data_IF_586186075685
#
_entry.id   IF_586186075685
#
_cell.length_a   1.000
_cell.length_b   1.000
_cell.length_c   1.000
_cell.angle_alpha   90.00
_cell.angle_beta   90.00
_cell.angle_gamma   90.00
#
_symmetry.space_group_name_H-M   'P 1'
#
loop_
_entity.id
_entity.type
_entity.pdbx_description
1 polymer ?
#
# COMPACT_ATOMS: atom_id res chain seq x y z
N UNK A 1 -11.40 -10.89 14.07
CA UNK A 1 -10.57 -10.05 13.18
C UNK A 1 -9.40 -9.70 13.59
N UNK A 2 -8.53 -8.71 12.95
CA UNK A 2 -7.19 -7.97 13.33
C UNK A 2 -7.47 -7.12 14.67
N UNK A 3 -8.42 -6.66 14.47
CA UNK A 3 -9.07 -5.25 15.79
C UNK A 3 -9.35 -6.34 17.32
N UNK A 4 -9.86 -7.40 17.38
CA UNK A 4 -9.90 -8.36 18.14
C UNK A 4 -8.59 -8.69 18.89
N UNK A 5 -7.44 -9.39 18.12
CA UNK A 5 -6.54 -9.22 18.35
C UNK A 5 -5.51 -8.08 19.10
N UNK A 6 -5.41 -7.28 18.50
CA UNK A 6 -5.30 -5.71 19.13
C UNK A 6 -5.75 -5.32 20.34
N UNK A 7 -6.76 -5.32 20.23
CA UNK A 7 -7.61 -5.24 21.44
C UNK A 7 -7.47 -6.06 22.86
N UNK A 8 -6.92 -7.67 22.05
CA UNK A 8 -6.16 -8.74 23.64
C UNK A 8 -4.77 -8.29 24.03
N UNK A 9 -3.85 -7.73 22.97
CA UNK A 9 -2.86 -7.71 22.80
C UNK A 9 -2.42 -6.20 23.71
N UNK A 10 -3.18 -4.94 23.15
CA UNK A 10 -2.87 -3.61 23.64
C UNK A 10 -3.76 -2.78 24.21
N UNK A 11 -4.95 -3.28 24.78
CA UNK A 11 -6.11 -3.22 25.24
C UNK A 11 -7.10 -2.18 24.57
N UNK A 12 -8.36 -1.82 24.70
CA UNK A 12 -9.36 -1.31 24.30
C UNK A 12 -8.80 0.35 23.96
N UNK A 13 -7.69 0.86 24.52
CA UNK A 13 -7.64 2.47 23.66
C UNK A 13 -6.87 2.76 22.73
N UNK A 14 -5.97 1.40 22.10
CA UNK A 14 -5.50 1.75 20.80
C UNK A 14 -6.20 1.56 19.75
N UNK A 15 -7.23 0.28 20.07
CA UNK A 15 -8.25 0.21 18.98
C UNK A 15 -9.30 0.96 18.52
N UNK A 16 -9.94 1.94 19.65
CA UNK A 16 -10.67 3.02 19.21
C UNK A 16 -10.13 4.08 19.03
N UNK A 17 -8.20 4.20 18.88
CA UNK A 17 -7.59 5.33 18.50
C UNK A 17 -6.58 5.08 17.61
N UNK A 18 -6.51 4.22 16.75
CA UNK A 18 -5.88 3.73 15.71
C UNK A 18 -6.25 3.53 14.55
N UNK A 19 -5.60 3.96 13.45
CA UNK A 19 -5.43 3.89 11.95
C UNK A 19 -5.56 2.08 11.10
N UNK A 20 -6.49 1.44 10.25
CA UNK A 20 -6.25 0.34 10.03
C UNK A 20 -4.93 0.81 8.62
N UNK A 21 -3.79 -0.64 9.01
CA UNK A 21 -2.83 0.04 7.64
C UNK A 21 -3.30 -1.04 7.00
N UNK A 22 -3.19 -0.84 5.60
CA UNK A 22 -2.76 -1.95 4.61
C UNK A 22 -2.21 -1.63 3.26
N UNK A 23 -0.95 -1.89 2.70
CA UNK A 23 -0.01 -1.75 1.92
C UNK A 23 0.69 -2.54 1.66
N UNK A 24 1.02 -3.29 0.26
CA UNK A 24 1.70 -3.69 -0.34
C UNK A 24 2.32 -3.40 -1.68
N UNK A 25 3.82 -3.84 -1.65
CA UNK A 25 5.25 -3.64 -2.47
C UNK A 25 5.83 -4.58 -2.82
N UNK A 26 6.83 -4.48 -3.68
CA UNK A 26 8.06 -5.16 -4.15
C UNK A 26 8.06 -6.31 -3.64
N UNK A 27 7.02 -7.37 -3.53
CA UNK A 27 6.53 -8.97 -2.55
C UNK A 27 6.46 -8.78 -0.98
N UNK A 28 6.76 -7.09 -0.54
CA UNK A 28 6.19 -7.29 0.78
C UNK A 28 4.68 -6.93 0.85
N UNK A 29 4.13 -7.16 2.17
CA UNK A 29 2.64 -6.68 2.78
C UNK A 29 2.63 -6.78 4.14
N UNK A 30 2.20 -5.26 4.72
CA UNK A 30 2.15 -4.40 5.33
C UNK A 30 0.50 -4.17 5.81
N UNK A 31 -0.04 -5.00 7.32
CA UNK A 31 -0.90 -4.99 7.79
C UNK A 31 -0.83 -4.32 9.02
N UNK A 32 -1.80 -3.76 9.79
CA UNK A 32 -1.72 -3.61 11.12
C UNK A 32 -2.81 -2.40 11.60
N UNK A 33 -2.39 -1.84 12.66
CA UNK A 33 -3.03 -0.80 13.21
C UNK A 33 -1.76 0.22 13.89
N UNK A 34 -2.42 1.52 13.62
CA UNK A 34 -1.38 2.65 13.97
C UNK A 34 -1.88 3.49 14.90
N UNK A 35 -1.76 3.44 15.79
CA UNK A 35 -2.05 4.63 16.36
C UNK A 35 -2.40 6.11 16.00
N UNK A 36 -2.89 7.10 15.98
CA UNK A 36 -3.17 8.48 15.58
C UNK A 36 -2.31 9.23 16.71
N UNK A 37 -2.25 10.66 16.23
CA UNK A 37 -0.80 11.09 16.94
C UNK A 37 -1.65 11.32 18.41
N UNK A 38 -2.75 11.69 18.38
CA UNK A 38 -3.83 12.14 19.34
C UNK A 38 -3.45 11.04 21.05
N UNK A 39 -3.34 9.54 20.20
CA UNK A 39 -3.66 8.86 20.93
C UNK A 39 -2.36 8.07 21.56
N UNK A 40 -0.90 9.12 21.23
CA UNK A 40 0.88 8.60 21.58
C UNK A 40 0.37 8.87 22.95
N UNK A 41 1.45 7.88 23.47
CA UNK A 41 1.53 7.89 25.14
C UNK A 41 3.10 8.53 25.33
N UNK A 42 2.48 8.28 26.66
CA UNK A 42 4.28 9.21 27.02
C UNK A 42 5.40 7.90 27.60
N UNK A 43 5.19 6.83 27.20
CA UNK A 43 5.84 5.23 27.10
C UNK A 43 5.71 5.19 25.57
N UNK A 44 6.73 3.74 25.38
CA UNK A 44 6.89 2.68 24.05
C UNK A 44 6.53 1.70 24.53
N UNK A 45 5.90 1.41 25.24
CA UNK A 45 5.13 0.04 25.66
C UNK A 45 4.20 -0.74 24.62
N UNK A 46 3.62 0.47 23.97
CA UNK A 46 2.49 -0.73 23.18
C UNK A 46 3.49 -0.63 21.23
N UNK A 47 4.60 -0.97 21.53
CA UNK A 47 5.26 -1.53 19.78
C UNK A 47 5.40 -2.63 19.47
N UNK A 48 4.54 -3.23 18.61
CA UNK A 48 5.34 -4.63 18.10
C UNK A 48 5.10 -4.68 17.06
N UNK A 49 6.34 -5.32 16.33
CA UNK A 49 6.34 -5.85 15.06
C UNK A 49 5.97 -7.37 14.89
N UNK A 50 5.63 -8.06 14.28
CA UNK A 50 5.33 -9.38 13.64
C UNK A 50 6.33 -9.19 12.44
N UNK A 51 7.01 -10.37 12.22
CA UNK A 51 7.31 -10.36 10.40
C UNK A 51 7.42 -11.66 10.09
N UNK A 52 6.31 -12.55 8.92
CA UNK A 52 5.84 -13.84 8.87
C UNK A 52 5.20 -14.70 9.86
N UNK A 53 4.52 -13.82 11.01
CA UNK A 53 3.79 -14.16 12.29
C UNK A 53 5.01 -14.64 13.67
N UNK A 54 6.27 -13.88 13.59
CA UNK A 54 7.10 -14.01 14.25
C UNK A 54 7.36 -12.40 15.16
N UNK A 55 7.04 -12.46 16.54
CA UNK A 55 7.58 -11.13 17.05
C UNK A 55 9.03 -10.74 16.90
N UNK A 56 9.31 -9.67 16.38
CA UNK A 56 10.51 -9.04 15.84
C UNK A 56 10.94 -7.80 16.48
N UNK A 57 12.32 -7.29 17.13
CA UNK A 57 12.21 -6.62 17.82
C UNK A 57 14.15 -5.53 16.77
N UNK A 58 13.50 -4.96 16.21
CA UNK A 58 14.84 -4.27 15.14
C UNK A 58 14.32 -2.84 14.86
N UNK A 59 15.97 -2.54 14.57
CA UNK A 59 15.96 -0.94 14.69
C UNK A 59 15.72 -0.11 13.53
N UNK A 60 15.85 -0.84 12.55
CA UNK A 60 15.35 -0.40 11.01
C UNK A 60 14.08 -0.11 11.47
N UNK A 61 13.46 -1.46 11.53
CA UNK A 61 11.50 -1.03 11.71
C UNK A 61 11.18 0.32 12.45
N UNK A 62 12.08 0.11 14.08
CA UNK A 62 11.60 1.39 15.15
C UNK A 62 11.96 2.65 14.48
N UNK A 63 13.08 2.85 13.82
CA UNK A 63 13.86 3.67 13.17
C UNK A 63 12.03 4.34 11.84
N UNK A 64 12.05 3.51 11.04
CA UNK A 64 11.69 3.66 10.00
C UNK A 64 9.66 4.24 10.29
N UNK A 65 9.41 3.89 11.58
CA UNK A 65 8.41 4.40 12.57
C UNK A 65 8.18 5.73 12.99
N UNK A 66 10.06 6.07 13.48
CA UNK A 66 10.14 7.36 14.00
C UNK A 66 9.84 8.12 13.28
N UNK A 67 10.49 8.26 11.82
CA UNK A 67 10.89 8.81 11.19
C UNK A 67 9.04 9.12 10.42
N UNK A 68 8.04 8.14 10.21
CA UNK A 68 6.86 8.53 9.52
C UNK A 68 5.73 8.98 11.08
N UNK A 69 6.15 8.94 12.13
CA UNK A 69 5.86 10.13 13.06
C UNK A 69 6.30 11.04 13.23
N UNK A 70 7.80 11.64 12.75
CA UNK A 70 8.16 12.97 13.39
C UNK A 70 8.06 13.77 13.14
N UNK A 71 6.59 14.14 12.50
CA UNK A 71 6.06 15.33 11.63
C UNK A 71 5.05 15.48 12.78
N UNK A 72 4.31 14.22 13.57
CA UNK A 72 3.35 14.30 14.02
C UNK A 72 3.27 13.86 15.29
N UNK A 73 4.36 13.90 16.09
CA UNK A 73 4.65 13.98 17.35
C UNK A 73 5.54 14.71 17.82
N UNK A 74 5.07 15.27 18.92
CA UNK A 74 6.07 16.35 19.40
C UNK A 74 6.52 15.80 20.84
N UNK A 75 7.46 16.57 21.00
CA UNK A 75 8.63 15.96 22.71
C UNK A 75 8.99 14.80 22.53
N UNK A 76 8.52 14.06 24.03
CA UNK A 76 8.93 12.33 24.19
C UNK A 76 7.84 11.44 24.16
N UNK A 77 6.52 12.28 22.94
CA UNK A 77 5.57 10.79 23.03
C UNK A 77 6.05 10.08 22.00
N UNK A 78 5.62 8.75 22.36
CA UNK A 78 5.72 7.23 21.00
C UNK A 78 4.65 6.56 20.55
N UNK A 79 4.95 6.51 19.56
CA UNK A 79 3.76 5.60 18.89
C UNK A 79 3.32 4.84 19.32
N UNK A 80 1.95 4.47 19.12
CA UNK A 80 1.82 2.96 19.50
C UNK A 80 1.06 2.46 18.27
N UNK A 81 1.74 1.02 18.06
CA UNK A 81 1.38 0.24 16.83
C UNK A 81 1.53 -1.15 16.98
N UNK A 82 0.91 -2.12 16.24
CA UNK A 82 0.70 -3.27 15.69
C UNK A 82 0.71 -3.47 14.41
N UNK A 83 2.21 -3.91 13.96
CA UNK A 83 2.43 -4.19 12.55
C UNK A 83 2.87 -5.77 12.20
N UNK A 84 2.13 -6.31 11.03
CA UNK A 84 2.53 -7.64 10.68
C UNK A 84 3.29 -7.47 9.04
N UNK A 85 4.46 -7.84 9.10
CA UNK A 85 4.70 -7.76 7.39
C UNK A 85 4.59 -9.03 7.59
N UNK A 86 4.08 -9.58 6.32
CA UNK A 86 4.41 -10.38 5.38
C UNK A 86 5.36 -10.65 4.26
N UNK A 87 6.48 -11.50 4.32
CA UNK A 87 7.82 -11.22 3.42
C UNK A 87 8.17 -12.51 2.65
N UNK A 88 8.36 -12.56 1.52
CA UNK A 88 8.81 -14.05 0.78
C UNK A 88 10.29 -14.38 1.19
N UNK A 89 10.16 -15.36 1.79
CA UNK A 89 11.05 -16.00 2.76
C UNK A 89 12.09 -16.17 1.68
N UNK A 90 11.98 -16.27 0.39
CA UNK A 90 13.27 -16.31 -0.25
C UNK A 90 13.88 -15.14 -0.54
N UNK A 91 13.14 -14.20 -0.38
CA UNK A 91 13.94 -12.31 -0.60
C UNK A 91 14.41 -11.72 1.15
N UNK A 92 13.94 -12.74 1.80
CA UNK A 92 14.85 -11.99 2.87
C UNK A 92 15.26 -13.56 4.02
N UNK A 93 16.93 -13.31 4.26
CA UNK A 93 17.69 -13.71 4.65
C UNK A 93 17.19 -13.41 6.36
N UNK A 94 15.90 -14.04 6.80
CA UNK A 94 15.51 -13.91 8.04
C UNK A 94 16.07 -15.34 9.17
N UNK A 95 17.45 -14.64 9.39
CA UNK A 95 18.83 -15.43 10.24
C UNK A 95 18.18 -15.50 11.51
N UNK A 96 16.72 -16.07 11.68
CA UNK A 96 16.46 -15.95 13.00
C UNK A 96 16.36 -16.92 13.82
N UNK A 97 17.74 -17.15 14.80
CA UNK A 97 17.52 -18.19 15.51
C UNK A 97 16.12 -18.13 16.56
N UNK A 98 15.99 -19.33 16.65
CA UNK A 98 14.97 -19.87 17.18
C UNK A 98 14.60 -19.28 18.81
N UNK A 99 15.60 -18.56 19.50
CA UNK A 99 16.01 -18.17 21.10
C UNK A 99 16.62 -16.52 20.35
N UNK A 100 16.94 -15.95 19.69
CA UNK A 100 16.86 -14.34 19.53
C UNK A 100 16.41 -14.17 18.22
N UNK A 101 15.54 -12.65 19.00
CA UNK A 101 14.08 -11.54 18.62
C UNK A 101 14.85 -10.47 17.52
N UNK A 102 16.33 -10.79 17.05
CA UNK A 102 16.83 -9.70 16.14
C UNK A 102 16.43 -10.67 14.78
N UNK A 103 15.89 -9.99 14.10
CA UNK A 103 16.09 -9.92 12.36
C UNK A 103 16.82 -9.61 11.30
N UNK A 104 17.77 -10.15 10.29
CA UNK A 104 18.66 -9.53 9.66
C UNK A 104 17.99 -9.53 8.29
N UNK A 105 17.20 -8.11 7.61
CA UNK A 105 16.79 -8.17 6.31
C UNK A 105 18.08 -8.25 5.44
N UNK A 106 17.61 -8.48 4.16
CA UNK A 106 18.53 -8.71 2.86
C UNK A 106 18.83 -7.22 1.94
N UNK A 107 17.38 -6.62 2.17
CA UNK A 107 16.99 -5.23 2.02
C UNK A 107 16.55 -4.29 2.89
N UNK A 108 17.08 -3.98 4.06
CA UNK A 108 16.77 -3.31 5.04
C UNK A 108 16.63 -1.82 4.35
N UNK A 109 16.92 -1.03 3.89
CA UNK A 109 16.97 -0.16 2.92
C UNK A 109 15.71 -0.20 2.46
N UNK A 110 15.26 -0.71 1.30
CA UNK A 110 13.85 -0.87 0.96
C UNK A 110 12.59 -1.15 1.99
N UNK A 111 12.85 -2.37 2.66
CA UNK A 111 11.97 -2.41 3.71
C UNK A 111 11.65 -1.08 4.65
N UNK A 112 12.52 -0.36 5.49
CA UNK A 112 12.56 0.71 5.77
C UNK A 112 11.91 1.65 5.31
N UNK A 113 11.86 2.42 3.72
CA UNK A 113 11.18 3.00 3.03
C UNK A 113 9.62 2.77 2.74
N UNK A 114 9.38 1.54 2.71
CA UNK A 114 8.04 0.71 2.63
C UNK A 114 7.49 0.96 3.40
N UNK A 115 8.17 0.35 5.09
CA UNK A 115 7.05 1.07 6.13
C UNK A 115 7.16 2.32 6.84
N UNK A 116 8.26 3.20 6.48
CA UNK A 116 7.67 4.44 6.68
C UNK A 116 6.69 4.97 5.89
N UNK A 117 6.84 4.81 4.20
CA UNK A 117 5.65 5.70 3.56
C UNK A 117 4.52 4.95 3.91
N UNK A 118 4.30 3.61 4.17
CA UNK A 118 2.77 3.15 4.47
C UNK A 118 2.43 4.03 5.42
N UNK A 119 3.15 4.12 6.71
CA UNK A 119 2.56 4.73 8.06
C UNK A 119 2.44 6.14 7.52
N UNK A 120 3.03 6.79 6.92
CA UNK A 120 2.93 8.59 6.34
C UNK A 120 1.80 8.36 5.59
N UNK A 121 1.19 7.52 4.90
CA UNK A 121 0.13 7.40 3.80
C UNK A 121 -0.99 7.50 4.83
N UNK A 122 -0.80 6.39 5.83
CA UNK A 122 -2.23 5.82 6.68
C UNK A 122 -2.66 7.40 7.75
N UNK A 123 -1.70 7.76 7.82
CA UNK A 123 -1.59 8.81 9.17
C UNK A 123 -1.64 10.36 8.11
N UNK A 124 -1.91 10.16 7.19
CA UNK A 124 -2.41 11.53 6.50
C UNK A 124 -3.56 12.06 7.07
N UNK A 125 -3.84 13.23 6.72
CA UNK A 125 -5.13 13.76 7.20
C UNK A 125 -5.98 13.57 5.98
N UNK A 126 -7.04 12.33 6.28
CA UNK A 126 -7.82 11.88 4.87
C UNK A 126 -8.53 13.01 4.22
N UNK A 127 -7.66 12.64 2.36
CA UNK A 127 -8.29 12.61 1.92
C UNK A 127 -9.01 11.03 1.45
N UNK A 128 -10.21 10.62 2.27
CA UNK A 128 -11.21 9.52 1.75
C UNK A 128 -10.34 7.99 2.53
N UNK A 129 -11.05 7.59 3.49
CA UNK A 129 -10.94 6.03 3.67
C UNK A 129 -11.82 5.10 2.50
N UNK A 130 -10.86 5.19 1.06
CA UNK A 130 -11.18 4.23 0.33
C UNK A 130 -10.96 3.01 1.01
N UNK A 131 -11.96 2.00 1.03
CA UNK A 131 -11.32 0.60 1.11
C UNK A 131 -10.58 0.06 -0.21
N UNK A 132 -9.38 -0.07 0.21
CA UNK A 132 -8.75 -1.01 -1.25
C UNK A 132 -9.68 -2.31 -1.43
N UNK A 133 -10.45 -2.65 -2.09
CA UNK A 133 -11.00 -3.14 -2.54
C UNK A 133 -9.91 -4.29 -3.49
N UNK A 134 -9.20 -5.79 -3.17
CA UNK A 134 -8.83 -6.25 -3.94
C UNK A 134 -10.07 -6.93 -5.05
N UNK A 135 -9.09 -6.15 -6.43
CA UNK A 135 -9.34 -6.51 -8.06
C UNK A 135 -8.86 -8.09 -8.16
N UNK A 136 -9.59 -8.75 -8.04
CA UNK A 136 -9.44 -10.00 -8.71
C UNK A 136 -9.68 -9.60 -9.58
N UNK A 137 -8.33 -10.23 -10.66
CA UNK A 137 -8.02 -10.17 -11.96
C UNK A 137 -8.56 -11.37 -12.52
N UNK A 138 -10.03 -11.38 -12.70
CA UNK A 138 -10.42 -12.03 -13.77
C UNK A 138 -10.41 -11.69 -15.08
N UNK A 139 -9.44 -12.61 -15.69
CA UNK A 139 -9.11 -12.40 -17.10
C UNK A 139 -10.13 -12.43 -18.24
N UNK A 140 -11.20 -11.60 -18.18
CA UNK A 140 -11.76 -11.29 -19.02
C UNK A 140 -12.25 -9.88 -18.93
N UNK A 141 -11.61 -8.92 -20.37
CA UNK A 141 -11.75 -7.81 -20.45
C UNK A 141 -11.44 -6.71 -19.44
N UNK A 142 -10.26 -5.91 -19.88
CA UNK A 142 -9.56 -5.04 -19.67
C UNK A 142 -10.66 -4.03 -20.46
N UNK A 143 -11.82 -3.40 -20.06
CA UNK A 143 -12.49 -2.19 -20.02
C UNK A 143 -13.48 -1.70 -19.18
N UNK A 144 -13.62 -0.53 -18.72
CA UNK A 144 -14.85 0.31 -17.96
C UNK A 144 -14.38 0.03 -16.44
N UNK A 145 -13.63 0.55 -15.35
CA UNK A 145 -13.35 0.95 -13.92
C UNK A 145 -12.46 1.79 -14.04
N UNK A 146 -12.00 2.76 -14.75
CA UNK A 146 -11.39 4.06 -14.00
C UNK A 146 -12.18 5.60 -14.30
N UNK A 147 -12.90 5.86 -12.95
CA UNK A 147 -13.75 7.01 -13.30
C UNK A 147 -13.10 7.55 -13.09
N UNK A 148 -12.25 8.37 -13.38
CA UNK A 148 -11.77 9.52 -13.56
C UNK A 148 -12.45 10.66 -14.28
N UNK A 149 -13.11 11.25 -13.89
CA UNK A 149 -14.44 12.05 -14.06
C UNK A 149 -13.51 13.50 -14.12
N UNK A 150 -13.18 14.03 -15.51
CA UNK A 150 -12.46 14.93 -16.43
C UNK A 150 -13.25 16.02 -16.04
N UNK A 151 -12.68 17.50 -15.85
CA UNK A 151 -12.99 18.47 -15.74
C UNK A 151 -12.83 18.87 -17.50
N UNK A 152 -14.22 18.73 -17.98
CA UNK A 152 -14.74 19.32 -19.38
C UNK A 152 -14.64 20.68 -19.59
N UNK A 153 -13.19 21.28 -19.40
CA UNK A 153 -13.34 22.78 -20.46
C UNK A 153 -11.39 23.32 -20.49
N UNK A 154 -10.85 22.77 -21.32
CA UNK A 154 -10.07 23.85 -21.86
C UNK A 154 -8.60 23.08 -22.63
N UNK A 155 -8.93 22.40 -23.68
CA UNK A 155 -7.87 22.55 -24.99
C UNK A 155 -8.87 21.93 -26.27
N UNK A 156 -9.47 23.19 -27.40
CA UNK A 156 -9.18 22.82 -28.57
C UNK A 156 -9.12 24.27 -28.78
N UNK A 157 -8.50 25.42 -30.03
CA UNK A 157 -7.89 24.39 -31.16
C UNK A 157 -6.29 24.68 -31.21
N UNK A 158 -5.96 23.69 -31.55
CA UNK A 158 -4.63 23.58 -32.48
C UNK A 158 -4.47 22.57 -33.76
N UNK A 159 -5.42 21.40 -34.27
CA UNK A 159 -4.97 19.99 -34.86
C UNK A 159 -6.63 19.96 -35.89
N UNK A 160 -6.30 21.05 -36.82
CA UNK A 160 -7.27 21.05 -37.56
C UNK A 160 -6.34 20.43 -38.88
N UNK A 161 -6.29 19.59 -40.05
CA UNK A 161 -5.03 18.91 -40.75
C UNK A 161 -5.09 17.84 -40.29
N UNK A 162 -4.56 17.09 -40.56
CA UNK A 162 -5.54 16.21 -42.29
C UNK A 162 -5.39 14.69 -41.96
N UNK A 163 -7.24 14.39 -42.30
CA UNK A 163 -6.69 12.95 -42.58
C UNK A 163 -6.58 13.00 -43.76
N UNK A 164 -5.82 11.44 -44.13
CA UNK A 164 -5.36 10.94 -45.18
C UNK A 164 -6.32 9.23 -45.49
N UNK A 165 -7.15 9.70 -46.24
CA UNK A 165 -7.85 8.19 -46.80
C UNK A 165 -7.04 7.18 -47.22
N UNK A 166 -7.23 6.09 -46.71
CA UNK A 166 -6.67 4.66 -46.86
C UNK A 166 -7.52 4.09 -48.74
N UNK A 167 -6.90 4.15 -49.53
CA UNK A 167 -7.80 3.36 -50.57
C UNK A 167 -8.14 2.36 -50.67
N UNK A 168 -9.99 1.91 -50.79
CA UNK A 168 -10.54 0.93 -50.67
C UNK A 168 -10.02 -0.08 -51.85
N UNK A 169 -9.68 -1.50 -51.30
CA UNK A 169 -9.72 -2.80 -52.14
C UNK A 169 -10.42 -3.00 -53.19
N UNK A 170 -10.36 -2.55 -54.82
CA UNK A 170 -11.14 -3.12 -55.64
C UNK A 170 -11.79 -4.83 -56.18
N UNK A 171 -12.79 -4.77 -55.99
CA UNK A 171 -13.28 -6.62 -56.21
C UNK A 171 -12.86 -6.57 -57.59
N UNK A 172 -11.64 -7.85 -57.68
CA UNK A 172 -12.00 -8.76 -59.45
C UNK A 172 -13.33 -8.86 -59.55
N UNK A 173 -13.98 -8.91 -61.09
CA UNK A 173 -15.10 -8.96 -61.47
C UNK A 173 -15.26 -10.44 -61.96
N UNK A 174 -16.59 -11.17 -61.94
CA UNK A 174 -17.36 -12.12 -62.55
C UNK A 174 -18.38 -12.48 -62.40
N UNK A 175 -18.88 -12.17 -63.99
CA UNK A 175 -19.35 -12.89 -64.40
C UNK A 175 -20.34 -13.22 -65.58
N UNK A 176 -20.90 -13.91 -66.09
CA UNK A 176 -20.69 -14.11 -67.52
C UNK A 176 -21.61 -13.69 -68.96
N UNK A 177 -21.71 -13.81 -69.88
CA UNK A 177 -22.57 -14.28 -70.83
C UNK A 177 -23.51 -13.33 -71.49
N UNK A 178 -24.23 -13.00 -72.37
CA UNK A 178 -25.37 -12.81 -73.11
C UNK A 178 -25.37 -12.29 -74.92
N UNK A 179 -24.74 -12.63 -75.56
CA UNK A 179 -25.51 -12.12 -77.38
C UNK A 179 -24.66 -12.82 -77.99
#
# INVERSE_FOLDING_TARGET
>A
SLRERALSLLGRSLADASVPIEAAAGGMRLRGLAGTPQAAQARADCQYFFVNGRYVRDRVLAHAVREAYAELLHGERQAAYLLFIDIDPRVVDVNVHPAKIEVRFRDSRALHQFVRHALERALAPSAAQAPVAYATVSQTGIQAALGLAQPAAAYQPFMARAVVPLPAAEQAPGHARGA
#
